data_IF_125262390521
#
_entry.id   IF_125262390521
#
_cell.length_a   1.000
_cell.length_b   1.000
_cell.length_c   1.000
_cell.angle_alpha   90.00
_cell.angle_beta   90.00
_cell.angle_gamma   90.00
#
_symmetry.space_group_name_H-M   'P 1'
#
loop_
_entity.id
_entity.type
_entity.pdbx_description
1 polymer ?
#
# COMPACT_ATOMS: atom_id res chain seq x y z
N UNK A 1 -9.63 -12.54 14.00
CA UNK A 1 -8.45 -11.53 12.79
C UNK A 1 -7.89 -13.12 12.31
N UNK A 2 -7.74 -12.07 11.12
CA UNK A 2 -7.05 -13.83 10.12
C UNK A 2 -5.43 -13.44 10.25
N UNK A 3 -4.79 -14.01 9.61
CA UNK A 3 -3.04 -13.92 10.03
C UNK A 3 -2.76 -12.33 9.09
N UNK A 4 -3.20 -12.60 7.95
CA UNK A 4 -3.02 -11.04 7.13
C UNK A 4 -3.65 -10.05 8.22
N UNK A 5 -4.38 -9.92 8.66
CA UNK A 5 -5.32 -8.68 9.43
C UNK A 5 -3.97 -8.83 10.44
N UNK A 6 -3.87 -9.71 11.25
CA UNK A 6 -2.72 -9.65 12.30
C UNK A 6 -1.51 -8.94 12.18
N UNK A 7 -0.90 -9.33 11.06
CA UNK A 7 0.04 -8.91 10.51
C UNK A 7 0.35 -7.44 10.20
N UNK A 8 -0.94 -6.75 9.24
CA UNK A 8 -0.42 -5.66 9.31
C UNK A 8 -1.19 -4.50 10.28
N UNK A 9 -1.72 -4.94 10.88
CA UNK A 9 -1.89 -3.86 12.04
C UNK A 9 -0.70 -4.22 13.38
N UNK A 10 0.25 -5.16 13.23
CA UNK A 10 1.50 -5.06 13.88
C UNK A 10 2.68 -3.89 13.05
N UNK A 11 2.49 -4.10 11.98
CA UNK A 11 3.27 -3.37 10.53
C UNK A 11 2.65 -1.74 11.11
N UNK A 12 1.48 -2.05 11.00
CA UNK A 12 0.55 -0.26 11.05
C UNK A 12 1.43 0.44 12.77
N UNK A 13 1.19 -0.38 13.62
CA UNK A 13 2.16 0.17 15.06
C UNK A 13 3.47 0.45 15.06
N UNK A 14 4.15 -0.59 14.24
CA UNK A 14 5.37 -0.19 14.07
C UNK A 14 6.02 1.26 13.31
N UNK A 15 5.04 1.28 12.24
CA UNK A 15 5.23 2.60 11.32
C UNK A 15 4.79 4.15 11.70
N UNK A 16 4.44 3.65 12.91
CA UNK A 16 3.93 4.68 13.80
C UNK A 16 4.42 5.55 14.60
N UNK A 17 6.17 4.70 14.96
CA UNK A 17 6.74 4.38 16.05
C UNK A 17 8.36 4.86 14.99
N UNK A 18 8.76 5.67 15.97
CA UNK A 18 10.56 6.20 15.69
C UNK A 18 11.07 6.25 14.14
N UNK A 19 11.20 7.49 13.09
CA UNK A 19 10.58 8.41 13.73
C UNK A 19 9.33 8.00 13.11
N UNK A 20 7.83 7.90 13.58
CA UNK A 20 6.33 7.73 13.01
C UNK A 20 6.20 8.08 11.98
N UNK A 21 5.54 7.46 10.86
CA UNK A 21 4.59 8.06 10.09
C UNK A 21 3.16 7.73 10.81
N UNK A 22 1.89 8.85 9.76
CA UNK A 22 0.58 8.75 10.03
C UNK A 22 0.29 7.33 9.20
N UNK A 23 0.35 6.00 9.75
CA UNK A 23 -0.02 4.75 8.84
C UNK A 23 -1.77 4.37 9.22
N UNK A 24 -2.21 4.29 8.17
CA UNK A 24 -3.57 3.65 8.59
C UNK A 24 -3.75 2.28 7.73
N UNK A 25 -4.85 1.60 7.76
CA UNK A 25 -5.05 0.47 7.22
C UNK A 25 -6.74 0.73 6.53
N UNK A 26 -6.36 0.03 5.22
CA UNK A 26 -8.04 0.61 4.48
C UNK A 26 -9.23 -0.38 5.15
N UNK A 27 -8.63 -1.58 5.76
CA UNK A 27 -9.33 -2.76 6.27
C UNK A 27 -9.67 -2.29 8.01
N UNK A 28 -9.54 -1.17 8.10
CA UNK A 28 -10.11 -0.32 9.55
C UNK A 28 -11.60 -0.49 9.96
N UNK A 29 -12.00 -1.72 10.21
CA UNK A 29 -13.62 -2.21 10.84
C UNK A 29 -14.18 -0.74 11.89
N UNK A 30 -13.62 0.86 12.07
CA UNK A 30 -14.11 1.43 12.43
C UNK A 30 -14.90 2.34 11.42
N UNK A 31 -14.14 2.35 10.19
CA UNK A 31 -15.05 3.00 9.38
C UNK A 31 -16.11 2.54 9.30
N UNK A 32 -17.63 3.45 9.05
CA UNK A 32 -18.84 2.94 8.17
C UNK A 32 -18.91 2.98 7.10
N UNK A 33 -19.11 1.51 6.83
CA UNK A 33 -19.41 0.95 5.11
C UNK A 33 -20.45 1.14 4.62
N UNK A 34 -21.53 1.36 5.15
CA UNK A 34 -22.69 1.19 4.78
C UNK A 34 -22.80 2.46 3.94
N UNK A 35 -22.18 3.56 4.20
CA UNK A 35 -22.78 4.75 2.90
C UNK A 35 -21.18 5.06 1.60
N UNK A 36 -20.30 4.17 2.21
CA UNK A 36 -19.36 4.36 1.03
C UNK A 36 -18.32 2.82 0.68
N UNK A 37 -18.56 2.41 -0.39
CA UNK A 37 -18.39 0.95 -0.73
C UNK A 37 -16.25 1.25 -0.39
N UNK A 38 -16.01 -0.04 0.10
CA UNK A 38 -14.49 -0.41 0.37
C UNK A 38 -13.36 -0.10 -0.66
N UNK A 39 -14.17 -0.07 -2.27
CA UNK A 39 -13.00 0.33 -3.10
C UNK A 39 -13.11 1.75 -3.06
N UNK A 40 -14.32 2.68 -3.47
CA UNK A 40 -14.26 3.98 -3.43
C UNK A 40 -13.67 4.84 -2.00
N UNK A 41 -13.48 4.15 -0.80
CA UNK A 41 -12.89 4.30 0.16
C UNK A 41 -11.53 4.26 0.45
N UNK A 42 -11.19 3.39 -0.79
CA UNK A 42 -9.10 3.02 -0.88
C UNK A 42 -8.50 3.96 -1.90
N UNK A 43 -9.94 4.44 -2.62
CA UNK A 43 -9.44 5.32 -3.73
C UNK A 43 -9.10 6.79 -3.08
N UNK A 44 -9.90 7.43 -2.13
CA UNK A 44 -9.82 8.32 -1.29
C UNK A 44 -8.87 8.75 -0.14
N UNK A 45 -8.74 7.67 0.03
CA UNK A 45 -7.35 7.58 1.41
C UNK A 45 -6.00 7.15 0.10
N UNK A 46 -6.00 6.67 -0.71
CA UNK A 46 -4.61 6.69 -1.53
C UNK A 46 -4.89 7.90 -2.86
N UNK A 47 -5.55 8.81 -2.39
CA UNK A 47 -5.49 10.31 -3.07
C UNK A 47 -5.32 11.45 -1.86
N UNK A 48 -4.91 11.01 -0.73
CA UNK A 48 -4.58 11.84 0.28
C UNK A 48 -3.39 11.32 1.04
N UNK A 49 -2.93 9.93 0.94
CA UNK A 49 -1.91 9.58 1.32
C UNK A 49 -0.56 9.54 0.64
N UNK A 50 0.23 10.61 1.13
CA UNK A 50 1.82 10.77 0.52
C UNK A 50 2.40 9.15 -0.17
N UNK A 51 2.11 8.35 0.52
CA UNK A 51 2.67 6.81 0.20
C UNK A 51 1.22 5.98 0.15
N UNK A 52 1.04 5.39 -0.37
CA UNK A 52 0.11 3.75 -0.53
C UNK A 52 0.94 2.39 -1.13
N UNK A 53 0.78 1.84 -0.08
CA UNK A 53 1.12 0.36 0.14
C UNK A 53 0.30 -0.63 0.14
N UNK A 54 0.44 -1.47 -1.01
CA UNK A 54 -0.21 -2.84 -1.21
C UNK A 54 0.28 -4.06 -1.02
N UNK A 55 -0.12 -4.76 0.24
CA UNK A 55 0.76 -5.63 0.86
C UNK A 55 -0.27 -6.63 0.82
N UNK A 56 0.71 -8.21 0.11
CA UNK A 56 0.53 -9.20 -0.03
C UNK A 56 0.75 -10.26 0.77
N UNK A 57 0.42 -10.85 1.80
CA UNK A 57 0.69 -11.48 2.89
C UNK A 57 0.13 -13.13 2.48
N UNK A 58 1.30 -13.95 2.10
CA UNK A 58 0.85 -15.38 2.32
C UNK A 58 -0.07 -15.62 0.73
N UNK A 59 0.59 -17.12 0.52
CA UNK A 59 -0.13 -17.49 -0.49
C UNK A 59 -1.49 -17.81 -0.66
N UNK A 60 -2.45 -17.35 -1.45
CA UNK A 60 -4.05 -17.63 -1.24
C UNK A 60 -5.19 -16.75 -0.81
N UNK A 61 -4.24 -15.53 -0.13
CA UNK A 61 -5.03 -14.30 1.02
C UNK A 61 -5.07 -13.44 -0.20
N UNK A 62 -4.88 -13.25 -1.71
CA UNK A 62 -4.60 -12.18 -2.45
C UNK A 62 -5.76 -11.97 -3.45
N UNK A 63 -7.24 -11.96 -3.58
CA UNK A 63 -8.02 -12.23 -4.47
C UNK A 63 -8.66 -10.62 -3.75
N UNK A 64 -9.09 -10.27 -2.86
CA UNK A 64 -9.40 -8.79 -1.96
C UNK A 64 -8.40 -7.58 -3.12
N UNK A 65 -7.60 -8.10 -2.53
CA UNK A 65 -6.09 -7.27 -2.60
C UNK A 65 -6.22 -6.71 -4.54
N UNK A 66 -6.18 -8.08 -4.87
CA UNK A 66 -6.17 -7.89 -6.51
C UNK A 66 -6.86 -7.28 -7.42
N UNK A 67 -8.32 -6.76 -6.81
CA UNK A 67 -9.59 -5.96 -6.95
C UNK A 67 -9.40 -4.69 -6.66
N UNK A 68 -9.01 -4.61 -5.64
CA UNK A 68 -9.17 -3.32 -5.16
C UNK A 68 -7.86 -2.43 -5.28
N UNK A 69 -6.56 -3.30 -5.37
CA UNK A 69 -5.72 -2.54 -6.00
C UNK A 69 -5.55 -2.09 -7.76
N UNK A 70 -6.08 -2.98 -8.23
CA UNK A 70 -6.12 -2.88 -9.58
C UNK A 70 -7.24 -1.15 -9.81
N UNK A 71 -8.54 -1.57 -9.28
CA UNK A 71 -9.31 -0.07 -9.22
C UNK A 71 -8.95 1.28 -8.76
N UNK A 72 -7.72 1.17 -7.83
CA UNK A 72 -6.91 2.06 -7.61
C UNK A 72 -6.18 2.61 -8.44
N UNK A 73 -5.25 1.31 -9.31
CA UNK A 73 -4.60 1.91 -9.89
C UNK A 73 -5.03 2.24 -11.39
N UNK A 74 -6.34 1.94 -11.93
CA UNK A 74 -6.94 2.32 -12.88
C UNK A 74 -7.10 4.00 -12.99
N UNK A 75 -7.44 4.48 -11.92
CA UNK A 75 -7.55 5.38 -11.43
C UNK A 75 -6.88 6.65 -10.80
N UNK A 76 -5.91 6.23 -10.32
CA UNK A 76 -4.53 6.66 -10.12
C UNK A 76 -3.69 6.91 -10.27
N UNK A 77 -2.96 5.64 -11.20
CA UNK A 77 -1.69 4.94 -11.51
C UNK A 77 -0.83 6.09 -12.34
N UNK A 78 -1.73 7.02 -13.11
CA UNK A 78 -1.22 8.28 -13.70
C UNK A 78 -0.80 9.17 -13.18
N UNK A 79 -1.41 9.52 -12.03
CA UNK A 79 -1.18 10.83 -11.45
C UNK A 79 -0.32 10.38 -10.06
N UNK A 80 -0.10 9.68 -9.60
CA UNK A 80 0.01 9.13 -8.11
C UNK A 80 1.47 7.73 -7.69
N UNK A 81 1.11 7.27 -9.12
CA UNK A 81 2.67 6.38 -9.27
C UNK A 81 3.56 6.12 -8.60
N UNK A 82 4.35 7.61 -8.55
CA UNK A 82 5.64 7.75 -7.55
C UNK A 82 4.87 6.80 -6.28
N UNK A 83 3.74 7.00 -5.80
CA UNK A 83 3.38 7.05 -4.66
C UNK A 83 2.66 5.97 -4.03
N UNK A 84 2.66 4.85 -4.95
CA UNK A 84 2.33 3.69 -5.01
C UNK A 84 3.48 2.56 -5.09
N UNK A 85 2.95 1.19 -4.02
CA UNK A 85 4.26 0.35 -4.04
C UNK A 85 3.20 -1.02 -3.98
N UNK A 86 3.64 -1.87 -4.52
CA UNK A 86 2.82 -3.83 -3.83
C UNK A 86 4.17 -4.20 -3.09
N UNK A 87 3.96 -4.48 -2.39
CA UNK A 87 5.27 -5.54 -1.20
C UNK A 87 3.99 -7.12 -1.13
N UNK A 88 4.86 -7.79 -1.61
CA UNK A 88 4.63 -9.27 -1.79
C UNK A 88 5.40 -9.96 -0.68
N UNK A 89 5.44 -11.37 0.20
CA UNK A 89 6.21 -12.18 0.73
C UNK A 89 7.16 -12.85 -0.49
N UNK A 90 8.13 -13.02 -0.07
CA UNK A 90 9.19 -13.25 -1.39
C UNK A 90 8.96 -14.89 -1.89
N UNK A 91 7.94 -15.81 -1.15
CA UNK A 91 7.30 -17.07 -2.11
C UNK A 91 6.17 -16.95 -2.70
N UNK A 92 5.58 -15.57 -2.27
CA UNK A 92 4.23 -15.36 -2.71
C UNK A 92 4.23 -14.81 -4.57
N UNK A 93 4.35 -15.57 -5.45
CA UNK A 93 4.15 -15.74 -7.24
C UNK A 93 2.63 -15.43 -7.42
N UNK A 94 2.69 -13.67 -7.79
CA UNK A 94 0.87 -13.71 -8.37
C UNK A 94 0.63 -13.35 -10.07
N UNK A 95 0.11 -13.74 -10.31
CA UNK A 95 -0.05 -13.47 -11.68
C UNK A 95 -1.03 -12.09 -12.08
N UNK A 96 -1.33 -11.44 -11.16
CA UNK A 96 -2.22 -10.46 -10.96
C UNK A 96 -0.61 -9.50 -10.98
N UNK A 97 -0.08 -9.70 -9.84
CA UNK A 97 1.05 -8.25 -9.86
C UNK A 97 1.88 -8.11 -10.72
N UNK A 98 2.47 -9.32 -11.43
CA UNK A 98 3.06 -9.44 -12.90
C UNK A 98 2.12 -8.36 -14.34
N UNK A 99 0.97 -8.90 -14.46
CA UNK A 99 -0.08 -8.19 -15.33
C UNK A 99 -0.35 -7.01 -14.65
N UNK A 100 -0.37 -6.26 -13.70
CA UNK A 100 -0.36 -4.92 -13.24
C UNK A 100 0.95 -4.60 -13.53
N UNK A 101 1.87 -4.65 -13.03
CA UNK A 101 3.22 -4.44 -13.49
C UNK A 101 3.14 -3.83 -14.80
N UNK A 102 3.25 -4.97 -16.10
CA UNK A 102 3.23 -4.90 -17.10
C UNK A 102 2.20 -3.43 -17.49
N UNK A 103 0.95 -3.21 -17.25
CA UNK A 103 -0.13 -1.89 -17.40
C UNK A 103 0.60 -1.05 -17.18
N UNK A 104 1.17 -1.09 -15.58
CA UNK A 104 1.58 0.62 -15.27
C UNK A 104 2.76 0.73 -14.45
N UNK A 105 3.69 -0.45 -15.03
CA UNK A 105 4.90 0.23 -14.46
C UNK A 105 4.97 0.57 -12.75
N UNK A 106 4.96 -0.60 -12.46
CA UNK A 106 4.88 -0.40 -10.79
C UNK A 106 5.87 -0.51 -10.09
N UNK A 107 6.12 -0.05 -8.88
CA UNK A 107 7.11 -0.35 -7.95
C UNK A 107 6.41 -1.42 -6.59
N UNK A 108 7.44 -2.44 -7.23
CA UNK A 108 7.33 -3.79 -6.80
C UNK A 108 8.51 -4.15 -5.96
N UNK A 109 8.41 -5.00 -4.72
CA UNK A 109 9.26 -4.71 -3.54
C UNK A 109 8.88 -6.11 -3.12
N UNK A 110 9.89 -7.06 -2.60
CA UNK A 110 9.77 -8.54 -1.47
C UNK A 110 9.89 -7.76 0.00
N UNK A 111 9.50 -8.97 0.88
CA UNK A 111 10.02 -9.53 2.13
C UNK A 111 9.56 -11.01 2.40
N UNK A 112 10.65 -11.54 3.56
CA UNK A 112 10.68 -12.37 3.96
C UNK A 112 10.01 -12.22 5.11
N UNK A 113 10.73 -11.31 6.18
CA UNK A 113 10.14 -10.96 7.48
C UNK A 113 9.62 -10.11 7.89
N UNK A 114 8.60 -9.83 8.92
CA UNK A 114 8.06 -8.38 8.99
C UNK A 114 8.84 -7.07 9.32
N UNK A 115 9.96 -7.74 9.78
CA UNK A 115 10.77 -6.46 9.86
C UNK A 115 11.86 -6.10 8.30
N UNK A 116 11.92 -6.77 7.83
CA UNK A 116 11.86 -6.16 6.34
C UNK A 116 10.76 -5.55 5.69
N UNK A 117 9.83 -5.91 5.74
CA UNK A 117 8.25 -5.49 5.45
C UNK A 117 8.37 -4.05 6.00
N UNK A 118 8.89 -3.76 7.28
CA UNK A 118 8.53 -2.40 7.57
C UNK A 118 9.36 -1.75 7.45
N UNK A 119 10.55 -1.98 7.71
CA UNK A 119 12.25 -1.27 6.82
C UNK A 119 11.63 -0.51 5.37
N UNK A 120 11.08 -1.94 4.75
CA UNK A 120 10.79 -1.45 3.22
C UNK A 120 9.71 -0.51 2.70
N UNK A 121 8.78 -0.43 3.65
CA UNK A 121 7.70 0.55 4.01
C UNK A 121 8.44 2.01 4.09
N UNK A 122 9.40 2.40 5.38
CA UNK A 122 9.69 2.90 5.99
C UNK A 122 10.33 3.85 4.69
N UNK A 123 11.95 3.02 3.89
CA UNK A 123 11.99 3.86 2.93
C UNK A 123 11.59 4.20 1.77
N UNK A 124 10.07 3.53 1.54
CA UNK A 124 9.59 4.02 0.69
C UNK A 124 8.85 5.33 0.89
N UNK A 125 7.84 5.17 2.00
CA UNK A 125 7.50 6.61 2.69
C UNK A 125 8.34 7.80 2.76
N UNK A 126 9.74 7.23 3.40
CA UNK A 126 11.05 8.21 3.26
C UNK A 126 11.33 8.69 2.01
N UNK A 127 11.88 7.80 1.10
CA UNK A 127 11.76 8.61 -0.62
C UNK A 127 10.91 9.70 -0.98
N UNK A 128 9.35 9.40 -0.95
CA UNK A 128 8.34 9.62 -1.42
C UNK A 128 8.49 11.65 -0.89
N UNK A 129 8.65 11.60 0.49
CA UNK A 129 8.34 12.42 1.42
C UNK A 129 9.84 13.30 1.16
N UNK A 130 11.28 12.51 1.17
CA UNK A 130 12.22 13.47 0.57
C UNK A 130 12.15 14.07 -1.14
N UNK A 131 11.53 13.16 -2.13
CA UNK A 131 10.92 14.05 -3.41
C UNK A 131 9.99 14.95 -3.25
N UNK A 132 9.04 15.25 -2.38
CA UNK A 132 8.07 16.23 -2.38
C UNK A 132 9.19 17.32 -1.85
N UNK A 133 9.90 17.19 -0.77
CA UNK A 133 10.74 18.69 0.12
C UNK A 133 11.68 18.68 -1.07
N UNK A 134 12.50 18.06 -1.95
CA UNK A 134 13.15 18.71 -3.01
C UNK A 134 12.34 18.95 -4.12
N UNK A 135 11.73 19.16 -4.02
CA UNK A 135 10.58 19.41 -5.68
C UNK A 135 10.38 18.44 -6.94
N UNK A 136 11.31 17.05 -6.36
CA UNK A 136 11.12 15.95 -7.15
C UNK A 136 9.72 15.24 -7.01
N UNK A 137 8.68 15.66 -6.73
CA UNK A 137 7.04 15.72 -6.74
C UNK A 137 6.39 16.96 -5.90
N UNK A 138 5.07 17.08 -6.27
CA UNK A 138 4.21 17.53 -5.95
C UNK A 138 3.58 17.48 -4.49
N UNK A 139 3.48 18.54 -4.07
CA UNK A 139 2.87 18.16 -2.57
C UNK A 139 1.97 17.93 -2.67
N UNK A 140 0.64 16.63 -2.06
CA UNK A 140 -0.47 16.73 -1.80
C UNK A 140 -1.41 18.12 -1.00
N UNK A 141 -2.40 18.34 -1.23
CA UNK A 141 -3.19 19.04 -0.60
C UNK A 141 -3.51 18.69 0.55
#
# INVERSE_FOLDING_TARGET
INAAQALLRRVQGELRTDPGVNAFLALDVGVDTDDVDAVTQSIEYTRCANATAFVVPFLGHNFGVGEEAGSVLERLAATHGDRLVFVHENDVTSAMIRAANVRWDLRIETYETEGELVGTLRRFAGAVMHRERRGGLDRLD
#
